data_IF_135121416677
#
_entry.id   IF_135121416677
#
_cell.length_a   1.000
_cell.length_b   1.000
_cell.length_c   1.000
_cell.angle_alpha   90.00
_cell.angle_beta   90.00
_cell.angle_gamma   90.00
#
_symmetry.space_group_name_H-M   'P 1'
#
loop_
_entity.id
_entity.type
_entity.pdbx_description
1 polymer ?
#
# COMPACT_ATOMS: atom_id res chain seq x y z
N UNK A 1 26.60 10.39 -18.84
CA UNK A 1 26.91 9.74 -17.65
C UNK A 1 25.53 10.14 -16.90
N UNK A 2 24.94 8.71 -17.07
CA UNK A 2 23.83 9.12 -16.18
C UNK A 2 23.41 8.42 -14.59
N UNK A 3 23.33 10.37 -13.80
CA UNK A 3 22.88 9.92 -12.78
C UNK A 3 22.12 9.56 -12.13
N UNK A 4 22.32 8.03 -11.53
CA UNK A 4 20.31 7.64 -11.13
C UNK A 4 20.09 8.03 -10.12
N UNK A 5 18.85 8.76 -10.34
CA UNK A 5 18.39 9.18 -8.67
C UNK A 5 18.34 8.24 -7.49
N UNK A 6 18.33 8.29 -6.57
CA UNK A 6 17.93 7.33 -4.82
C UNK A 6 16.78 7.12 -5.22
N UNK A 7 16.66 5.53 -5.55
CA UNK A 7 15.17 4.94 -5.02
C UNK A 7 15.37 5.06 -3.43
N UNK A 8 13.90 5.34 -2.78
CA UNK A 8 13.55 5.09 -1.78
C UNK A 8 12.12 4.55 -1.49
N UNK A 9 11.96 4.10 -0.35
CA UNK A 9 10.64 3.29 0.04
C UNK A 9 9.27 3.88 0.19
N UNK A 10 8.59 4.00 -0.22
CA UNK A 10 7.42 4.57 0.20
C UNK A 10 6.43 3.36 1.02
N UNK A 11 5.40 4.15 1.72
CA UNK A 11 4.44 3.47 2.20
C UNK A 11 2.70 4.21 2.64
N UNK A 12 1.96 3.68 2.19
CA UNK A 12 0.48 4.27 2.15
C UNK A 12 0.60 4.21 3.73
N UNK A 13 -0.51 4.88 4.66
CA UNK A 13 -1.04 4.83 5.66
C UNK A 13 -2.19 4.12 5.96
N UNK A 14 -2.58 3.34 4.75
CA UNK A 14 -3.80 2.12 5.00
C UNK A 14 -2.77 0.73 4.98
N UNK A 15 -1.84 0.99 5.00
CA UNK A 15 -1.03 -0.26 5.18
C UNK A 15 -0.25 -0.35 6.19
N UNK A 16 -0.45 0.67 6.93
CA UNK A 16 0.13 0.51 8.53
C UNK A 16 -0.31 -0.53 8.96
N UNK A 17 0.24 -1.52 9.89
CA UNK A 17 0.14 -2.37 10.67
C UNK A 17 -0.85 -2.63 12.06
N UNK A 18 -2.35 -2.91 11.95
CA UNK A 18 -3.12 -2.90 12.89
C UNK A 18 -2.36 -3.81 13.92
N UNK A 19 -1.55 -5.43 13.43
CA UNK A 19 -1.16 -6.46 14.20
C UNK A 19 0.41 -6.03 14.45
N UNK A 20 0.92 -5.74 15.88
CA UNK A 20 1.84 -5.61 16.65
C UNK A 20 3.05 -6.85 16.46
N UNK A 21 2.23 -8.40 16.46
CA UNK A 21 3.21 -9.24 16.40
C UNK A 21 4.45 -9.47 15.78
N UNK A 22 4.24 -8.77 14.40
CA UNK A 22 5.40 -8.67 13.67
C UNK A 22 6.01 -6.72 13.50
N UNK A 23 6.86 -6.84 14.13
CA UNK A 23 7.40 -5.65 14.81
C UNK A 23 7.38 -4.05 13.64
N UNK A 24 7.20 -4.48 12.24
CA UNK A 24 7.02 -3.95 11.39
C UNK A 24 5.84 -2.98 11.12
N UNK A 25 6.42 -1.84 11.11
CA UNK A 25 5.18 -0.52 11.30
C UNK A 25 4.39 -0.48 9.66
N UNK A 26 4.86 -0.92 8.91
CA UNK A 26 3.99 -1.22 7.62
C UNK A 26 3.93 -2.95 7.21
N UNK A 27 3.02 -2.93 6.40
CA UNK A 27 3.19 -4.39 5.55
C UNK A 27 3.70 -4.44 4.52
N UNK A 28 3.09 -3.45 3.61
CA UNK A 28 3.86 -3.50 2.61
C UNK A 28 4.88 -1.93 2.36
N UNK A 29 5.72 -1.84 1.05
CA UNK A 29 6.46 -0.71 0.73
C UNK A 29 6.86 -1.18 -0.67
N UNK A 30 6.83 0.41 -1.60
CA UNK A 30 6.90 0.53 -2.86
C UNK A 30 8.24 1.25 -3.19
N UNK A 31 9.66 0.72 -3.61
CA UNK A 31 10.18 1.25 -4.30
C UNK A 31 9.93 1.99 -5.36
N UNK A 32 10.58 3.46 -4.84
CA UNK A 32 10.24 4.66 -6.33
C UNK A 32 11.76 5.57 -5.95
N UNK A 33 11.44 6.93 -7.23
CA UNK A 33 12.13 8.14 -7.18
C UNK A 33 10.90 9.31 -6.81
N UNK A 34 11.88 9.82 -5.97
CA UNK A 34 11.49 10.87 -5.20
C UNK A 34 10.98 12.02 -6.29
N UNK A 35 9.67 12.47 -6.99
CA UNK A 35 9.10 13.47 -7.68
C UNK A 35 8.36 14.78 -7.09
N UNK A 36 8.20 14.73 -5.70
CA UNK A 36 8.26 16.13 -5.10
C UNK A 36 7.22 15.63 -3.99
N UNK A 37 6.55 16.86 -3.69
CA UNK A 37 4.75 16.64 -2.62
C UNK A 37 4.01 17.14 -2.87
N UNK A 38 2.89 16.88 -2.58
CA UNK A 38 0.78 17.65 -2.83
C UNK A 38 0.48 17.06 -1.81
N UNK A 39 -0.17 17.95 -1.31
CA UNK A 39 -0.90 18.56 -0.31
C UNK A 39 -0.16 17.85 1.01
N UNK A 40 1.11 17.93 1.30
CA UNK A 40 1.95 17.74 2.35
C UNK A 40 2.16 16.12 2.31
N UNK A 41 1.86 15.31 0.82
CA UNK A 41 2.47 14.37 1.35
C UNK A 41 3.46 13.85 -0.18
N UNK A 42 4.07 12.58 -0.06
CA UNK A 42 4.82 12.33 -1.08
C UNK A 42 4.78 12.05 -2.18
N UNK A 43 5.37 12.34 -3.48
CA UNK A 43 4.66 12.03 -5.08
C UNK A 43 6.17 11.91 -5.15
N UNK A 44 5.94 10.44 -5.74
CA UNK A 44 7.28 9.76 -6.55
C UNK A 44 7.28 9.12 -8.04
N UNK A 45 8.11 8.83 -8.48
CA UNK A 45 7.98 8.14 -9.68
C UNK A 45 8.14 6.38 -9.21
N UNK A 46 7.34 5.41 -10.30
CA UNK A 46 7.34 4.11 -9.96
C UNK A 46 7.69 3.30 -11.21
N UNK A 47 8.53 2.14 -11.54
CA UNK A 47 7.89 1.44 -12.49
C UNK A 47 7.12 1.03 -12.99
N UNK A 48 6.43 0.11 -14.47
CA UNK A 48 5.70 -0.81 -14.47
C UNK A 48 4.85 -2.02 -13.39
N UNK A 49 6.03 -2.60 -12.95
CA UNK A 49 5.86 -3.61 -11.73
C UNK A 49 5.69 -3.46 -10.11
N UNK A 50 6.24 -2.14 -10.08
CA UNK A 50 5.83 -1.25 -8.73
C UNK A 50 4.23 -1.11 -9.14
N UNK A 51 4.05 -0.27 -10.10
CA UNK A 51 2.67 0.23 -9.97
C UNK A 51 1.24 -1.08 -9.95
N UNK A 52 2.42 -2.47 -10.73
CA UNK A 52 0.85 -3.19 -10.45
C UNK A 52 1.10 -3.16 -9.09
N UNK A 53 1.97 -3.51 -8.52
CA UNK A 53 1.95 -3.75 -7.13
C UNK A 53 1.25 -3.23 -6.06
N UNK A 54 1.14 -1.72 -6.37
CA UNK A 54 -0.20 -0.80 -5.67
C UNK A 54 -0.86 -0.62 -5.94
N UNK A 55 -1.45 -1.61 -7.10
CA UNK A 55 -2.60 -1.58 -7.56
C UNK A 55 -3.34 -2.89 -7.17
N UNK A 56 -2.53 -3.64 -7.22
CA UNK A 56 -2.75 -5.22 -6.72
C UNK A 56 -2.87 -4.94 -5.04
N UNK A 57 -2.05 -4.71 -4.46
CA UNK A 57 -2.55 -4.47 -2.88
C UNK A 57 -3.25 -3.48 -2.47
N UNK A 58 -3.84 -2.35 -3.35
CA UNK A 58 -5.17 -1.47 -2.85
C UNK A 58 -6.55 -2.90 -3.10
N UNK A 59 -6.19 -3.56 -4.30
CA UNK A 59 -7.22 -4.67 -4.73
C UNK A 59 -7.48 -5.25 -3.41
N UNK A 60 -6.12 -5.89 -2.97
CA UNK A 60 -6.49 -7.16 -2.11
C UNK A 60 -7.15 -6.22 -0.50
N UNK A 61 -6.93 -4.89 -0.22
CA UNK A 61 -7.48 -4.50 0.71
C UNK A 61 -8.97 -4.04 0.56
N UNK A 62 -9.42 -3.66 -0.57
CA UNK A 62 -10.99 -3.52 -0.97
C UNK A 62 -10.97 -4.71 -1.21
N UNK A 63 -10.64 -6.00 -1.28
CA UNK A 63 -11.31 -7.07 -1.40
C UNK A 63 -11.69 -7.80 -0.04
N UNK A 64 -10.70 -7.73 1.01
CA UNK A 64 -11.09 -8.19 2.67
C UNK A 64 -11.79 -6.90 3.04
N UNK A 65 -12.17 -5.95 2.98
CA UNK A 65 -13.20 -5.06 3.59
C UNK A 65 -14.54 -5.45 3.04
N UNK A 66 -14.54 -5.69 1.88
CA UNK A 66 -16.33 -6.28 1.15
C UNK A 66 -16.27 -7.84 1.85
N UNK A 67 -15.37 -8.69 2.24
CA UNK A 67 -15.18 -9.68 2.61
C UNK A 67 -15.64 -9.91 4.24
N UNK A 68 -15.12 -8.99 4.66
CA UNK A 68 -15.36 -8.57 6.28
C UNK A 68 -16.50 -8.25 6.65
N UNK A 69 -17.00 -7.15 5.85
CA UNK A 69 -18.42 -6.54 5.70
C UNK A 69 -19.95 -7.50 5.38
N UNK A 70 -19.47 -8.43 4.23
CA UNK A 70 -20.55 -9.87 3.89
C UNK A 70 -20.44 -11.29 5.04
N UNK A 71 -19.18 -11.16 5.54
CA UNK A 71 -19.01 -11.83 6.94
C UNK A 71 -20.08 -11.37 7.70
N UNK A 72 -20.17 -9.98 8.23
CA UNK A 72 -20.70 -9.01 9.10
C UNK A 72 -22.41 -8.91 8.91
N UNK A 73 -23.09 -10.10 7.87
CA UNK A 73 -24.20 -10.10 6.97
C UNK A 73 -24.60 -9.41 6.17
N UNK A 74 -24.21 -7.91 5.83
CA UNK A 74 -23.93 -7.15 4.80
C UNK A 74 -24.25 -7.80 3.62
N UNK A 75 -25.02 -7.72 2.65
CA UNK A 75 -25.33 -7.88 0.86
C UNK A 75 -24.09 -7.21 0.37
N UNK A 76 -23.94 -8.15 -0.74
CA UNK A 76 -22.55 -7.57 -1.34
C UNK A 76 -22.85 -6.82 -2.09
N UNK A 77 -23.50 -5.88 -2.87
CA UNK A 77 -23.81 -4.84 -2.83
C UNK A 77 -23.30 -3.51 -2.24
N UNK A 78 -24.36 -3.83 -0.41
CA UNK A 78 -24.00 -2.75 0.22
C UNK A 78 -22.62 -2.82 0.44
N UNK A 79 -21.98 -4.26 0.60
CA UNK A 79 -20.62 -4.13 1.63
C UNK A 79 -19.65 -3.69 0.42
N UNK A 80 -19.61 -3.79 -0.62
CA UNK A 80 -19.23 -2.78 -2.23
C UNK A 80 -19.36 -1.75 -2.07
N UNK A 81 -20.38 -0.74 -1.71
CA UNK A 81 -20.64 0.48 -1.88
C UNK A 81 -20.06 1.38 -0.60
N UNK A 82 -20.56 0.85 0.41
CA UNK A 82 -19.74 0.79 1.85
C UNK A 82 -17.71 0.49 1.56
N UNK A 83 -17.53 -0.06 1.08
CA UNK A 83 -15.71 -0.19 0.42
C UNK A 83 -15.57 1.28 -0.25
N UNK A 84 -16.41 1.48 -1.28
CA UNK A 84 -15.94 2.62 -1.84
C UNK A 84 -16.28 4.07 -1.61
N UNK A 85 -17.03 3.95 -0.31
CA UNK A 85 -17.12 5.53 0.70
C UNK A 85 -15.70 5.08 1.65
N UNK A 86 -15.66 4.32 1.78
CA UNK A 86 -13.64 4.03 2.76
C UNK A 86 -12.54 4.29 1.55
N UNK A 87 -12.70 3.96 0.57
CA UNK A 87 -11.62 4.07 -0.21
C UNK A 87 -12.07 4.50 -2.02
N UNK A 88 -10.90 4.83 -2.80
CA UNK A 88 -10.76 4.78 -4.03
C UNK A 88 -10.58 3.72 -4.79
N UNK A 89 -11.72 2.88 -5.97
CA UNK A 89 -11.63 2.73 -6.54
C UNK A 89 -10.06 2.23 -7.37
N UNK A 90 -9.24 1.52 -7.63
CA UNK A 90 -8.47 1.73 -8.98
C UNK A 90 -8.38 0.50 -10.11
N UNK A 91 -7.73 0.61 -11.23
CA UNK A 91 -8.07 -0.03 -12.30
C UNK A 91 -7.15 0.23 -13.34
N UNK A 92 -6.62 -0.46 -14.08
CA UNK A 92 -5.90 -0.68 -14.96
C UNK A 92 -7.05 -0.31 -16.54
N UNK A 93 -6.98 0.00 -17.82
CA UNK A 93 -7.62 0.59 -18.60
C UNK A 93 -6.43 0.82 -19.75
N UNK A 94 -5.72 -0.46 -20.69
CA UNK A 94 -4.71 -0.35 -21.16
C UNK A 94 -3.26 -0.20 -20.19
N UNK A 95 -2.79 0.84 -20.39
CA UNK A 95 -1.18 1.16 -19.53
C UNK A 95 -1.76 2.05 -19.06
N UNK A 96 -3.43 2.71 -18.44
CA UNK A 96 -3.70 3.85 -18.09
C UNK A 96 -4.40 3.18 -16.20
N UNK A 97 -3.53 3.76 -15.66
CA UNK A 97 -4.48 3.68 -14.09
C UNK A 97 -5.67 4.72 -13.72
N UNK A 98 -6.44 4.10 -13.94
CA UNK A 98 -7.83 4.87 -13.40
C UNK A 98 -8.07 4.93 -11.86
N UNK A 99 -7.84 6.11 -11.29
CA UNK A 99 -8.30 5.93 -9.44
C UNK A 99 -9.02 7.01 -9.21
N UNK A 100 -10.19 6.45 -9.37
CA UNK A 100 -11.91 6.59 -9.08
C UNK A 100 -12.16 6.73 -7.82
N UNK A 101 -11.93 8.40 -7.31
CA UNK A 101 -12.54 8.83 -6.11
C UNK A 101 -13.88 9.33 -5.82
N UNK A 102 -14.46 8.96 -6.56
CA UNK A 102 -16.29 9.87 -7.05
C UNK A 102 -17.10 9.37 -5.47
N UNK A 103 -17.12 8.41 -5.63
CA UNK A 103 -17.62 8.06 -4.58
C UNK A 103 -16.98 8.26 -2.72
N UNK A 104 -15.75 8.19 -2.84
CA UNK A 104 -15.70 8.51 -1.34
C UNK A 104 -15.29 10.23 -1.30
N UNK A 105 -15.30 10.59 -1.95
CA UNK A 105 -15.37 12.30 -1.52
C UNK A 105 -16.82 13.01 -2.18
N UNK A 106 -17.59 12.44 -2.85
CA UNK A 106 -18.98 12.54 -3.42
C UNK A 106 -19.29 13.86 -4.41
N UNK A 107 -18.00 13.78 -5.11
CA UNK A 107 -17.78 14.81 -6.03
C UNK A 107 -17.31 13.98 -7.54
N UNK A 108 -18.63 14.31 -8.19
CA UNK A 108 -18.29 13.40 -9.75
C UNK A 108 -17.17 13.63 -10.50
N UNK A 109 -16.39 14.62 -10.77
CA UNK A 109 -14.89 14.97 -10.82
C UNK A 109 -13.91 14.21 -10.78
N UNK A 110 -14.09 13.70 -9.49
CA UNK A 110 -12.97 13.19 -9.37
C UNK A 110 -12.24 12.22 -9.51
N UNK A 111 -12.10 12.19 -10.68
CA UNK A 111 -11.13 10.78 -11.57
C UNK A 111 -9.96 10.97 -11.60
N UNK A 112 -8.83 9.96 -11.53
CA UNK A 112 -7.34 10.63 -11.84
C UNK A 112 -6.65 9.80 -13.24
N UNK A 113 -6.49 10.06 -13.95
CA UNK A 113 -5.79 9.11 -15.09
C UNK A 113 -4.27 9.38 -14.77
N UNK A 114 -3.98 8.21 -15.13
CA UNK A 114 -2.35 8.09 -14.53
C UNK A 114 -1.68 7.29 -16.01
N UNK A 115 -1.42 7.93 -16.53
CA UNK A 115 -0.31 7.29 -17.83
C UNK A 115 1.46 7.31 -17.21
N UNK A 116 2.08 6.43 -18.19
CA UNK A 116 3.45 6.14 -17.84
C UNK A 116 4.08 7.13 -18.75
N UNK A 117 5.01 7.93 -18.10
CA UNK A 117 6.27 8.84 -18.77
C UNK A 117 6.52 8.36 -20.35
N UNK A 118 7.53 8.95 -20.74
CA UNK A 118 8.31 8.61 -21.80
C UNK A 118 9.21 7.37 -20.98
N UNK A 119 9.87 7.29 -19.96
CA UNK A 119 10.50 6.00 -19.67
C UNK A 119 9.20 5.03 -19.09
N UNK A 120 8.61 5.41 -19.24
CA UNK A 120 7.63 3.66 -18.85
C UNK A 120 6.93 3.79 -17.46
N UNK A 121 7.61 4.82 -16.76
CA UNK A 121 7.17 4.88 -15.18
C UNK A 121 6.04 5.49 -14.89
N UNK A 122 5.20 5.64 -13.57
CA UNK A 122 4.28 5.91 -13.41
C UNK A 122 4.00 6.86 -12.34
N UNK A 123 3.26 7.87 -12.53
CA UNK A 123 3.67 9.10 -10.97
C UNK A 123 2.67 8.83 -9.78
N UNK A 124 3.15 8.52 -8.96
CA UNK A 124 2.21 7.77 -7.97
C UNK A 124 1.95 9.31 -7.00
N UNK A 125 1.24 9.30 -6.34
CA UNK A 125 0.90 10.35 -5.07
C UNK A 125 -0.74 11.32 -5.10
N UNK A 126 -1.69 10.62 -5.91
CA UNK A 126 -2.34 11.22 -6.16
C UNK A 126 -3.95 10.38 -5.55
N UNK A 127 -4.67 10.57 -4.67
CA UNK A 127 -6.05 9.64 -3.93
C UNK A 127 -5.34 9.01 -2.76
N UNK A 128 -4.30 9.12 -2.53
CA UNK A 128 -3.40 8.26 -1.10
C UNK A 128 -2.29 9.18 -0.43
N UNK A 129 -2.61 8.90 0.98
CA UNK A 129 -1.05 9.82 1.72
C UNK A 129 0.13 8.28 1.75
N UNK A 130 0.84 9.10 1.13
CA UNK A 130 2.40 8.14 1.06
C UNK A 130 3.34 8.94 2.07
N UNK A 131 3.93 8.34 2.53
CA UNK A 131 5.16 8.72 3.10
C UNK A 131 6.90 8.01 2.56
N UNK A 132 7.36 8.59 2.73
CA UNK A 132 8.93 8.23 2.94
C UNK A 132 9.25 7.59 3.88
N UNK A 133 9.52 6.50 3.81
CA UNK A 133 9.55 5.31 5.34
C UNK A 133 11.31 4.76 5.00
N UNK A 134 11.62 3.85 6.40
CA UNK A 134 12.85 3.74 6.43
C UNK A 134 12.40 2.16 6.11
N UNK A 135 13.10 1.30 5.31
CA UNK A 135 12.96 0.62 4.43
C UNK A 135 12.61 -0.92 6.04
N UNK A 136 13.31 -1.22 7.28
CA UNK A 136 13.52 -1.54 8.40
C UNK A 136 11.96 -1.58 8.86
N UNK A 137 11.20 -0.74 9.19
CA UNK A 137 10.05 -0.41 8.99
C UNK A 137 8.54 -1.00 8.34
N UNK A 138 9.77 -1.85 7.34
CA UNK A 138 8.38 -2.83 6.27
C UNK A 138 8.67 -4.25 6.05
N UNK A 139 7.78 -4.89 6.31
CA UNK A 139 7.35 -6.13 6.16
C UNK A 139 8.00 -6.83 4.77
N UNK A 140 7.66 -6.37 3.30
CA UNK A 140 7.79 -6.68 1.97
C UNK A 140 7.73 -5.19 1.58
N UNK A 141 9.18 -5.35 0.48
CA UNK A 141 9.16 -4.01 -0.44
C UNK A 141 9.10 -4.50 -1.70
N UNK A 142 8.46 -3.83 -2.67
CA UNK A 142 8.40 -4.38 -4.28
C UNK A 142 9.12 -3.77 -4.87
N UNK A 143 10.36 -4.07 -5.41
CA UNK A 143 11.21 -3.38 -6.52
C UNK A 143 11.16 -3.51 -7.61
N UNK A 144 12.04 -2.89 -8.74
CA UNK A 144 11.88 -3.27 -9.56
C UNK A 144 13.03 -4.89 -10.52
N UNK A 145 12.38 -5.15 -11.51
CA UNK A 145 13.41 -6.44 -11.46
C UNK A 145 14.51 -6.72 -11.75
N UNK A 146 15.20 -5.34 -11.98
CA UNK A 146 16.63 -5.59 -12.07
C UNK A 146 17.91 -5.42 -10.46
N UNK A 147 16.54 -5.03 -9.21
CA UNK A 147 17.16 -5.51 -8.22
C UNK A 147 16.20 -7.10 -7.75
N UNK A 148 17.64 -7.76 -7.41
CA UNK A 148 17.13 -9.52 -7.27
C UNK A 148 16.38 -9.66 -6.31
N UNK A 149 15.81 -11.02 -5.70
CA UNK A 149 14.55 -11.34 -5.26
C UNK A 149 14.38 -10.20 -4.14
N UNK A 150 13.16 -10.05 -3.55
CA UNK A 150 13.21 -9.11 -2.59
C UNK A 150 13.39 -9.85 -1.20
N UNK A 151 14.04 -9.03 -0.79
CA UNK A 151 14.21 -9.46 1.14
C UNK A 151 12.66 -9.60 1.43
N UNK A 152 12.26 -10.99 1.85
CA UNK A 152 11.34 -10.95 2.75
C UNK A 152 12.02 -10.84 3.68
N UNK A 153 11.32 -9.81 4.75
CA UNK A 153 11.73 -9.63 6.51
C UNK A 153 10.91 -10.81 7.33
N UNK A 154 11.29 -11.76 7.50
CA UNK A 154 10.92 -12.89 8.59
C UNK A 154 9.97 -11.71 9.49
N UNK A 155 9.20 -12.16 10.01
CA UNK A 155 9.19 -11.44 11.30
C UNK A 155 9.71 -12.72 12.56
N UNK A 156 9.78 -12.32 13.41
CA UNK A 156 10.91 -13.04 14.27
C UNK A 156 9.92 -13.65 14.91
N UNK A 157 9.84 -14.85 15.16
CA UNK A 157 8.94 -16.33 15.63
C UNK A 157 8.62 -15.81 16.82
N UNK A 158 7.22 -15.15 17.10
CA UNK A 158 6.71 -15.42 18.26
C UNK A 158 7.01 -16.40 19.39
N UNK A 159 8.42 -15.87 20.25
CA UNK A 159 8.23 -16.33 21.48
C UNK A 159 6.85 -16.77 21.94
N UNK A 160 6.64 -18.27 22.36
CA UNK A 160 5.23 -17.88 23.17
C UNK A 160 6.06 -17.62 24.69
N UNK A 161 4.69 -17.04 24.96
CA UNK A 161 4.88 -16.33 26.54
C UNK A 161 5.38 -17.59 27.20
N UNK A 162 6.51 -17.59 27.62
CA UNK A 162 6.65 -18.63 29.12
C UNK A 162 5.47 -18.44 30.31
N UNK A 163 4.82 -19.03 30.78
CA UNK A 163 3.91 -19.55 31.93
C UNK A 163 4.88 -19.16 33.00
N UNK A 164 4.35 -17.36 33.63
CA UNK A 164 5.43 -17.57 34.29
C UNK A 164 5.41 -18.56 35.65
N UNK A 165 6.55 -19.14 36.22
CA UNK A 165 6.48 -19.82 37.80
C UNK A 165 5.71 -19.00 38.69
N UNK A 166 4.40 -19.60 39.29
CA UNK A 166 3.95 -18.98 40.49
C UNK A 166 5.19 -19.41 41.27
N UNK A 167 6.06 -18.75 42.20
CA UNK A 167 6.96 -18.58 42.91
C UNK A 167 5.86 -18.88 44.26
N UNK A 168 4.95 -19.82 44.98
CA UNK A 168 4.56 -19.92 46.16
C UNK A 168 5.41 -20.16 46.87
N UNK A 169 5.58 -18.92 47.94
CA UNK A 169 5.95 -18.51 49.41
C UNK A 169 4.50 -18.83 50.47
N UNK A 170 5.37 -19.48 51.36
CA UNK A 170 4.43 -19.93 52.65
C UNK A 170 3.73 -21.26 52.35
#
# INVERSE_FOLDING_TARGET
>A
MSTSRPTHVFSGDWLENTDLSCQHRYREGFAGIPAGRWNGWEVFTVTLQVMRAIVDSHHAEMTAAIAASVAAGAHLDEAWLDALQRMASVSWLGSLVVVDSRVLHSDPALVDVIAPDKDGRYRVGFGWKWDVVDPVDIHTIHHTADDGPSPHHQCPDGTPAQPGSTRREA
#
